data_IF_159183806504
#
_entry.id   IF_159183806504
#
_cell.length_a   1.000
_cell.length_b   1.000
_cell.length_c   1.000
_cell.angle_alpha   90.00
_cell.angle_beta   90.00
_cell.angle_gamma   90.00
#
_symmetry.space_group_name_H-M   'P 1'
#
loop_
_entity.id
_entity.type
_entity.pdbx_description
1 polymer ?
#
# COMPACT_ATOMS: atom_id res chain seq x y z
N UNK A 1 -62.02 -30.70 -15.90
CA UNK A 1 -62.54 -32.04 -16.22
C UNK A 1 -61.46 -32.83 -16.34
N UNK A 2 -61.02 -34.69 -15.55
CA UNK A 2 -60.09 -35.23 -16.10
C UNK A 2 -60.09 -35.26 -17.75
N UNK A 3 -59.32 -35.24 -18.77
CA UNK A 3 -58.93 -35.52 -19.52
C UNK A 3 -59.69 -36.78 -20.39
N UNK A 4 -59.79 -37.87 -19.61
CA UNK A 4 -60.51 -39.15 -20.02
C UNK A 4 -61.57 -39.00 -20.64
N UNK A 5 -62.56 -37.92 -19.77
CA UNK A 5 -64.12 -37.50 -20.45
C UNK A 5 -63.93 -36.94 -21.46
N UNK A 6 -63.13 -36.17 -21.71
CA UNK A 6 -63.46 -35.20 -23.04
C UNK A 6 -62.66 -36.06 -24.39
N UNK A 7 -61.37 -37.08 -24.33
CA UNK A 7 -61.41 -37.91 -25.02
C UNK A 7 -62.46 -39.10 -25.34
N UNK A 8 -63.14 -39.28 -24.32
CA UNK A 8 -64.63 -40.13 -24.50
C UNK A 8 -65.47 -39.54 -25.32
N UNK A 9 -65.73 -38.11 -24.88
CA UNK A 9 -66.83 -37.16 -25.85
C UNK A 9 -66.08 -37.03 -27.58
N UNK A 10 -65.10 -36.81 -27.60
CA UNK A 10 -63.95 -36.85 -28.85
C UNK A 10 -64.61 -38.43 -29.70
N UNK A 11 -64.60 -39.03 -28.88
CA UNK A 11 -64.46 -40.71 -29.54
C UNK A 11 -66.29 -41.07 -29.78
N UNK A 12 -67.20 -40.41 -29.06
CA UNK A 12 -68.22 -39.98 -29.23
C UNK A 12 -68.96 -39.38 -30.36
N UNK A 13 -68.56 -38.54 -30.26
CA UNK A 13 -69.02 -37.30 -31.22
C UNK A 13 -68.24 -37.88 -32.67
N UNK A 14 -66.91 -38.37 -32.74
CA UNK A 14 -66.78 -38.96 -33.91
C UNK A 14 -67.30 -40.24 -34.62
N UNK A 15 -67.53 -41.27 -33.32
CA UNK A 15 -68.52 -42.63 -33.60
C UNK A 15 -70.35 -42.07 -34.15
N UNK A 16 -70.69 -40.90 -33.38
CA UNK A 16 -71.63 -40.48 -34.15
C UNK A 16 -71.87 -40.00 -35.61
N UNK A 17 -70.56 -38.90 -35.73
CA UNK A 17 -70.39 -38.75 -37.04
C UNK A 17 -70.58 -39.73 -38.32
N UNK A 18 -69.44 -40.69 -38.00
CA UNK A 18 -69.40 -42.15 -38.92
C UNK A 18 -70.64 -42.50 -39.24
N UNK A 19 -71.40 -42.92 -37.75
CA UNK A 19 -72.88 -43.52 -38.03
C UNK A 19 -73.73 -42.74 -38.72
N UNK A 20 -73.97 -41.36 -38.60
CA UNK A 20 -74.80 -40.81 -39.54
C UNK A 20 -74.04 -40.91 -41.12
N UNK A 21 -73.16 -40.54 -41.41
CA UNK A 21 -72.56 -40.85 -42.92
C UNK A 21 -72.84 -42.06 -43.29
N UNK A 22 -72.48 -43.32 -42.63
CA UNK A 22 -73.02 -44.68 -42.99
C UNK A 22 -74.51 -45.17 -42.87
N UNK A 23 -75.71 -43.86 -42.18
CA UNK A 23 -76.66 -44.30 -42.37
C UNK A 23 -76.83 -43.40 -43.29
N UNK A 24 -76.81 -41.88 -43.27
CA UNK A 24 -77.23 -41.49 -45.10
C UNK A 24 -77.07 -42.00 -45.93
N UNK A 25 -76.05 -42.98 -46.32
CA UNK A 25 -75.63 -43.90 -47.32
C UNK A 25 -76.28 -45.21 -47.38
N UNK A 26 -76.81 -45.62 -46.29
CA UNK A 26 -77.85 -46.60 -46.42
C UNK A 26 -79.19 -46.36 -46.58
N UNK A 27 -79.43 -45.18 -45.69
CA UNK A 27 -80.91 -44.47 -46.49
C UNK A 27 -80.79 -44.11 -48.09
N UNK A 28 -79.69 -43.47 -48.39
CA UNK A 28 -80.04 -43.28 -49.90
C UNK A 28 -79.70 -44.51 -50.72
N UNK A 29 -78.91 -45.86 -50.52
CA UNK A 29 -78.99 -46.91 -51.21
C UNK A 29 -80.58 -47.87 -50.84
N UNK A 30 -81.37 -47.37 -49.55
CA UNK A 30 -82.80 -47.70 -49.29
C UNK A 30 -83.39 -47.49 -50.23
N UNK A 31 -83.73 -46.15 -50.04
CA UNK A 31 -84.61 -45.41 -50.54
C UNK A 31 -84.87 -44.91 -52.03
N UNK A 32 -83.49 -45.13 -52.88
CA UNK A 32 -83.36 -44.51 -54.07
C UNK A 32 -83.33 -45.65 -55.75
N UNK A 33 -82.47 -46.99 -54.81
CA UNK A 33 -82.40 -48.00 -55.17
C UNK A 33 -81.30 -47.88 -56.49
N UNK A 34 -80.40 -49.18 -57.28
CA UNK A 34 -79.53 -49.01 -57.73
C UNK A 34 -79.07 -47.74 -58.49
N UNK A 35 -78.03 -46.82 -58.79
CA UNK A 35 -77.58 -46.22 -59.16
C UNK A 35 -78.15 -45.72 -60.79
N UNK A 36 -79.21 -44.87 -60.97
CA UNK A 36 -79.63 -44.76 -62.33
C UNK A 36 -78.46 -44.03 -63.01
N UNK A 37 -78.75 -44.29 -64.62
CA UNK A 37 -77.40 -43.50 -65.21
C UNK A 37 -77.51 -41.95 -66.11
N UNK A 38 -78.80 -41.79 -65.27
CA UNK A 38 -79.21 -39.95 -65.35
C UNK A 38 -77.96 -39.30 -64.10
N UNK A 39 -77.94 -37.85 -65.15
CA UNK A 39 -76.45 -37.28 -64.61
C UNK A 39 -76.86 -36.24 -63.46
N UNK A 40 -78.31 -36.25 -63.45
CA UNK A 40 -78.46 -35.40 -62.03
C UNK A 40 -78.70 -36.69 -60.64
N UNK A 41 -78.54 -37.81 -60.86
CA UNK A 41 -78.47 -38.38 -59.63
C UNK A 41 -77.41 -38.55 -58.90
N UNK A 42 -76.37 -38.72 -60.09
CA UNK A 42 -74.75 -38.80 -59.55
C UNK A 42 -74.57 -36.84 -58.84
N UNK A 43 -75.10 -36.08 -59.21
CA UNK A 43 -75.18 -34.65 -58.81
C UNK A 43 -75.67 -34.75 -57.29
N UNK A 44 -76.98 -34.90 -57.11
CA UNK A 44 -77.32 -35.42 -56.04
C UNK A 44 -76.89 -36.03 -54.81
N UNK A 45 -76.90 -37.34 -54.78
CA UNK A 45 -75.70 -38.22 -54.02
C UNK A 45 -74.37 -37.26 -54.33
N UNK A 46 -73.53 -36.48 -54.90
CA UNK A 46 -72.46 -35.64 -54.34
C UNK A 46 -72.89 -34.53 -53.48
N UNK A 47 -73.82 -34.30 -53.58
CA UNK A 47 -74.04 -32.70 -52.71
C UNK A 47 -74.12 -33.68 -51.09
N UNK A 48 -75.33 -34.43 -51.42
CA UNK A 48 -75.12 -35.54 -49.76
C UNK A 48 -74.01 -36.19 -49.20
N UNK A 49 -73.39 -36.38 -50.12
CA UNK A 49 -71.80 -37.17 -49.92
C UNK A 49 -71.36 -36.12 -48.95
N UNK A 50 -70.92 -34.68 -49.83
CA UNK A 50 -70.24 -33.55 -49.90
C UNK A 50 -70.89 -33.12 -48.19
N UNK A 51 -71.62 -32.90 -48.04
CA UNK A 51 -72.62 -32.29 -46.52
C UNK A 51 -72.36 -33.33 -45.77
N UNK A 52 -72.20 -34.77 -45.62
CA UNK A 52 -71.84 -35.65 -44.66
C UNK A 52 -70.41 -35.47 -44.51
N UNK A 53 -69.55 -35.25 -45.66
CA UNK A 53 -67.85 -35.61 -45.46
C UNK A 53 -67.74 -34.22 -44.61
N UNK A 54 -68.45 -32.96 -44.99
CA UNK A 54 -68.07 -31.71 -44.97
C UNK A 54 -68.63 -31.35 -43.18
N UNK A 55 -69.41 -32.71 -42.69
CA UNK A 55 -69.48 -32.31 -41.27
C UNK A 55 -68.70 -33.37 -40.60
N UNK A 56 -68.38 -34.60 -40.62
CA UNK A 56 -67.16 -35.36 -40.50
C UNK A 56 -66.03 -34.30 -40.37
N UNK A 57 -65.60 -33.56 -41.01
CA UNK A 57 -64.45 -33.07 -41.37
C UNK A 57 -64.68 -31.88 -40.29
N UNK A 58 -65.35 -30.89 -40.20
CA UNK A 58 -65.79 -30.20 -39.30
C UNK A 58 -65.79 -30.65 -37.53
N UNK A 59 -66.19 -32.27 -37.08
CA UNK A 59 -66.20 -32.71 -36.35
C UNK A 59 -64.74 -33.44 -35.99
N UNK A 60 -64.28 -33.51 -36.61
CA UNK A 60 -62.48 -33.94 -36.87
C UNK A 60 -61.58 -32.70 -36.38
N UNK A 61 -62.03 -31.18 -36.97
CA UNK A 61 -61.16 -30.28 -36.34
C UNK A 61 -61.38 -29.86 -35.09
N UNK A 62 -62.89 -29.96 -34.77
CA UNK A 62 -63.34 -29.68 -33.33
C UNK A 62 -63.11 -30.82 -32.39
N UNK A 63 -62.25 -31.89 -32.75
CA UNK A 63 -61.60 -32.97 -32.36
C UNK A 63 -59.65 -32.33 -32.04
N UNK A 64 -59.35 -31.66 -33.28
CA UNK A 64 -58.22 -31.54 -32.92
C UNK A 64 -57.48 -29.92 -32.17
N UNK A 65 -58.59 -28.92 -32.52
CA UNK A 65 -58.85 -27.85 -32.03
C UNK A 65 -58.19 -27.98 -30.41
N UNK A 66 -60.02 -29.35 -29.51
CA UNK A 66 -59.82 -29.26 -28.66
C UNK A 66 -58.42 -30.55 -27.81
N UNK A 67 -57.94 -31.21 -28.55
CA UNK A 67 -56.86 -32.03 -28.26
C UNK A 67 -55.71 -30.61 -28.37
N UNK A 68 -55.30 -29.76 -28.91
CA UNK A 68 -54.43 -29.01 -28.49
C UNK A 68 -54.35 -28.07 -27.36
N UNK A 69 -55.84 -27.70 -27.27
CA UNK A 69 -55.97 -27.12 -26.34
C UNK A 69 -55.40 -27.58 -24.98
N UNK A 70 -56.31 -28.49 -24.54
CA UNK A 70 -55.90 -29.68 -23.74
C UNK A 70 -54.22 -29.66 -23.32
N UNK A 71 -53.70 -30.12 -24.70
CA UNK A 71 -51.97 -29.93 -24.74
C UNK A 71 -51.34 -28.59 -24.03
N UNK A 72 -51.72 -27.72 -24.39
CA UNK A 72 -51.31 -26.36 -24.38
C UNK A 72 -51.70 -26.21 -22.55
N UNK A 73 -52.86 -26.16 -22.17
CA UNK A 73 -53.16 -26.36 -20.90
C UNK A 73 -52.09 -27.14 -19.96
N UNK A 74 -51.90 -28.05 -20.23
CA UNK A 74 -50.74 -29.37 -19.40
C UNK A 74 -49.61 -28.95 -19.86
N UNK A 75 -49.03 -28.13 -20.77
CA UNK A 75 -47.53 -27.67 -21.19
C UNK A 75 -47.72 -26.61 -20.55
N UNK A 76 -48.57 -25.32 -20.07
CA UNK A 76 -48.28 -24.32 -19.48
C UNK A 76 -48.37 -24.80 -17.86
N UNK A 77 -48.95 -26.02 -17.23
CA UNK A 77 -48.66 -26.48 -15.90
C UNK A 77 -47.35 -26.74 -15.40
N UNK A 78 -46.85 -27.58 -16.92
CA UNK A 78 -45.48 -27.99 -16.34
C UNK A 78 -44.35 -27.13 -16.31
N UNK A 79 -44.65 -26.27 -17.20
CA UNK A 79 -43.47 -24.73 -17.61
C UNK A 79 -43.06 -24.12 -16.28
N UNK A 80 -44.74 -23.76 -15.41
CA UNK A 80 -44.77 -22.90 -14.30
C UNK A 80 -44.15 -24.14 -13.30
N UNK A 81 -43.98 -24.98 -13.30
CA UNK A 81 -43.90 -26.14 -12.16
C UNK A 81 -42.38 -25.80 -12.64
N UNK A 82 -41.80 -26.10 -13.94
CA UNK A 82 -40.37 -26.02 -14.36
C UNK A 82 -39.82 -24.66 -13.55
N UNK A 83 -40.28 -23.21 -13.81
CA UNK A 83 -40.02 -22.12 -13.47
C UNK A 83 -39.83 -21.74 -12.35
N UNK A 84 -40.81 -22.41 -11.87
CA UNK A 84 -40.69 -22.41 -9.71
C UNK A 84 -39.84 -22.89 -9.55
N UNK A 85 -39.08 -24.56 -9.85
CA UNK A 85 -38.13 -25.08 -9.81
C UNK A 85 -37.04 -24.27 -9.89
N UNK A 86 -37.08 -24.05 -11.34
CA UNK A 86 -35.51 -22.74 -12.00
C UNK A 86 -35.13 -22.24 -10.84
N UNK A 87 -36.26 -21.17 -10.29
CA UNK A 87 -36.65 -19.96 -9.17
C UNK A 87 -35.38 -20.61 -7.99
N UNK A 88 -36.07 -21.52 -7.50
CA UNK A 88 -35.24 -22.28 -6.13
C UNK A 88 -34.03 -22.92 -6.38
N UNK A 89 -33.47 -23.06 -7.52
CA UNK A 89 -32.32 -23.61 -8.20
C UNK A 89 -31.23 -22.35 -7.96
N UNK A 90 -32.18 -21.31 -8.27
CA UNK A 90 -31.15 -19.83 -8.95
C UNK A 90 -30.68 -19.27 -7.20
N UNK A 91 -31.93 -19.30 -6.52
CA UNK A 91 -31.76 -18.80 -5.24
C UNK A 91 -30.51 -19.65 -4.37
N UNK A 92 -30.70 -20.89 -4.64
CA UNK A 92 -29.78 -21.66 -3.65
C UNK A 92 -28.17 -21.44 -4.59
N UNK A 93 -28.22 -21.40 -5.85
CA UNK A 93 -26.91 -21.09 -6.24
C UNK A 93 -26.33 -19.66 -6.08
N UNK A 94 -27.37 -19.10 -6.18
CA UNK A 94 -27.12 -17.40 -5.61
C UNK A 94 -25.99 -16.88 -3.88
N UNK A 95 -27.21 -17.92 -3.40
CA UNK A 95 -26.84 -18.43 -1.77
C UNK A 95 -25.16 -19.19 -1.72
N UNK A 96 -24.93 -19.73 -2.84
CA UNK A 96 -23.96 -20.25 -2.52
C UNK A 96 -22.25 -19.38 -3.54
N UNK A 97 -22.74 -19.06 -4.30
CA UNK A 97 -22.32 -17.81 -5.20
C UNK A 97 -21.47 -16.83 -3.74
N UNK A 98 -22.29 -16.22 -3.26
CA UNK A 98 -22.28 -15.36 -1.99
C UNK A 98 -21.41 -15.75 -0.99
N UNK A 99 -21.52 -16.80 -0.47
CA UNK A 99 -20.41 -17.74 0.62
C UNK A 99 -19.29 -17.88 -0.38
N UNK A 100 -19.24 -18.45 -1.37
CA UNK A 100 -18.16 -18.63 -1.85
C UNK A 100 -17.19 -17.12 -2.63
N UNK A 101 -17.74 -15.80 -2.68
CA UNK A 101 -17.21 -14.93 -2.81
C UNK A 101 -16.35 -14.31 -1.63
N UNK A 102 -17.92 -14.25 -0.32
CA UNK A 102 -17.28 -13.95 1.15
C UNK A 102 -16.08 -14.91 1.08
N UNK A 103 -15.74 -16.12 1.24
CA UNK A 103 -14.26 -17.03 1.43
C UNK A 103 -13.70 -16.32 1.17
N UNK A 104 -13.40 -16.26 -0.52
CA UNK A 104 -12.42 -15.36 -1.43
C UNK A 104 -12.00 -14.42 -1.11
N UNK A 105 -12.68 -13.16 -0.69
CA UNK A 105 -12.52 -11.72 0.07
C UNK A 105 -11.99 -11.87 1.45
N UNK A 106 -12.35 -13.09 2.23
CA UNK A 106 -11.39 -13.52 3.29
C UNK A 106 -10.20 -13.81 3.01
N UNK A 107 -9.78 -14.80 2.47
CA UNK A 107 -8.15 -15.14 2.12
C UNK A 107 -7.98 -13.76 1.48
N UNK A 108 -8.18 -13.49 0.07
CA UNK A 108 -7.59 -12.10 -0.39
C UNK A 108 -7.43 -11.07 0.77
N UNK A 109 -7.51 -10.63 1.70
CA UNK A 109 -7.44 -10.24 3.09
C UNK A 109 -6.47 -10.90 3.99
N UNK A 110 -6.18 -12.18 4.19
CA UNK A 110 -5.43 -12.34 4.64
C UNK A 110 -4.18 -12.75 3.83
N UNK A 111 -4.32 -13.19 2.53
CA UNK A 111 -2.98 -12.93 1.74
C UNK A 111 -2.22 -11.55 1.43
N UNK A 112 -3.05 -10.73 1.34
CA UNK A 112 -2.79 -9.18 0.66
C UNK A 112 -1.96 -8.43 2.31
N UNK A 113 -2.46 -8.82 3.67
CA UNK A 113 -1.98 -8.78 4.80
C UNK A 113 -1.16 -9.61 5.08
N UNK A 114 -0.57 -10.75 4.85
CA UNK A 114 0.73 -11.63 5.08
C UNK A 114 1.61 -11.25 4.21
N UNK A 115 1.70 -10.91 2.66
CA UNK A 115 2.40 -10.17 2.04
C UNK A 115 2.76 -9.42 2.40
N UNK A 116 2.14 -8.11 2.84
CA UNK A 116 2.30 -7.00 3.13
C UNK A 116 3.44 -7.05 4.50
N UNK A 117 3.15 -7.68 5.56
CA UNK A 117 4.16 -7.69 6.67
C UNK A 117 5.20 -8.41 6.08
N UNK A 118 5.40 -9.65 4.89
CA UNK A 118 6.35 -10.17 4.61
C UNK A 118 7.43 -9.30 3.75
N UNK A 119 6.70 -8.51 3.29
CA UNK A 119 7.59 -6.95 2.46
C UNK A 119 8.28 -5.97 3.25
N UNK A 120 7.76 -5.79 4.63
CA UNK A 120 8.24 -5.04 5.65
C UNK A 120 9.23 -6.08 6.32
N UNK A 121 9.00 -7.05 6.77
CA UNK A 121 10.44 -7.70 6.96
C UNK A 121 11.33 -7.85 5.91
N UNK A 122 11.26 -7.85 4.47
CA UNK A 122 12.29 -8.41 3.77
C UNK A 122 13.17 -7.04 3.94
N UNK A 123 12.84 -5.65 4.16
CA UNK A 123 13.45 -4.26 4.36
C UNK A 123 14.16 -4.37 5.69
N UNK A 124 13.72 -5.11 6.73
CA UNK A 124 14.65 -5.61 7.69
C UNK A 124 15.87 -6.03 7.49
N UNK A 125 15.36 -7.26 6.63
CA UNK A 125 16.56 -8.09 5.96
C UNK A 125 17.46 -6.96 5.52
N UNK A 126 16.63 -6.55 4.28
CA UNK A 126 17.78 -5.17 3.45
C UNK A 126 18.77 -4.82 4.17
N UNK A 127 18.27 -4.03 5.41
CA UNK A 127 19.02 -3.51 6.36
C UNK A 127 19.82 -4.56 7.26
N UNK A 128 20.16 -5.70 7.21
CA UNK A 128 21.12 -5.86 8.13
C UNK A 128 20.52 -6.42 9.26
N UNK A 129 19.10 -6.41 9.40
CA UNK A 129 18.55 -6.43 10.56
C UNK A 129 18.73 -4.71 12.01
N UNK A 130 19.43 -3.84 11.33
CA UNK A 130 19.71 -2.78 12.46
C UNK A 130 18.07 -1.59 11.94
N UNK A 131 17.12 -1.85 11.44
CA UNK A 131 15.70 -1.77 12.09
C UNK A 131 14.85 -2.42 12.02
N UNK A 132 13.66 -2.79 12.74
CA UNK A 132 12.46 -3.72 13.09
C UNK A 132 11.06 -2.99 12.69
N UNK A 133 10.20 -3.79 12.86
CA UNK A 133 8.69 -3.37 12.41
C UNK A 133 7.94 -3.40 14.55
N UNK A 134 7.98 -3.50 15.26
CA UNK A 134 7.85 -3.25 16.42
C UNK A 134 5.84 -4.25 16.51
N UNK A 135 4.96 -3.44 15.28
CA UNK A 135 3.70 -3.62 15.10
C UNK A 135 3.79 -3.68 13.59
N UNK A 136 3.80 -4.34 12.74
CA UNK A 136 3.83 -4.41 11.81
C UNK A 136 2.13 -4.21 11.35
N UNK A 137 0.97 -4.89 11.85
CA UNK A 137 -0.26 -5.21 11.85
C UNK A 137 -0.95 -3.62 12.21
N UNK A 138 -0.25 -2.81 13.06
CA UNK A 138 -0.71 -0.98 13.01
C UNK A 138 0.02 -0.72 11.50
N UNK A 139 1.23 -0.81 10.98
CA UNK A 139 1.09 0.01 9.88
C UNK A 139 0.54 -0.21 8.79
N UNK A 140 0.21 -1.96 8.67
CA UNK A 140 -1.04 -2.28 7.59
C UNK A 140 -2.30 -1.74 7.75
N UNK A 141 -3.08 -1.81 8.98
CA UNK A 141 -4.37 -1.38 9.01
C UNK A 141 -4.03 0.48 8.77
N UNK A 142 -3.02 1.32 9.20
CA UNK A 142 -3.27 2.30 9.06
C UNK A 142 -2.65 2.96 7.84
N UNK A 143 -2.36 2.07 6.94
CA UNK A 143 -2.27 2.33 4.74
C UNK A 143 -3.40 1.59 4.65
N UNK A 144 -4.09 1.16 4.67
CA UNK A 144 -5.13 0.32 4.57
C UNK A 144 -6.46 0.24 5.66
N UNK A 145 -6.79 1.35 6.10
CA UNK A 145 -7.83 1.59 6.95
C UNK A 145 -9.44 0.87 6.54
N UNK A 146 -9.65 0.52 5.06
CA UNK A 146 -10.69 -0.07 4.70
C UNK A 146 -10.91 -1.66 4.43
N UNK A 147 -9.38 -1.77 4.94
CA UNK A 147 -9.54 -3.68 4.42
C UNK A 147 -10.11 -3.98 5.80
N UNK A 148 -10.76 -5.03 5.85
CA UNK A 148 -11.20 -6.34 6.52
C UNK A 148 -11.76 -7.01 5.97
N UNK A 149 -12.09 -8.64 6.75
CA UNK A 149 -12.38 -9.94 6.29
C UNK A 149 -13.80 -9.94 4.89
N UNK A 150 -14.10 -8.37 4.77
CA UNK A 150 -15.52 -8.59 3.92
C UNK A 150 -15.24 -7.62 2.87
N UNK A 151 -13.55 -7.02 3.23
CA UNK A 151 -13.29 -6.14 1.84
C UNK A 151 -11.81 -5.49 1.60
N UNK A 152 -11.07 -6.47 1.04
CA UNK A 152 -9.95 -5.80 0.13
C UNK A 152 -9.71 -5.22 -0.73
N UNK A 153 -9.28 -3.96 -0.24
CA UNK A 153 -9.04 -2.97 -1.16
C UNK A 153 -7.39 -2.95 -1.84
N UNK A 154 -6.44 -3.35 -2.50
CA UNK A 154 -5.71 -3.30 -3.00
C UNK A 154 -4.61 -1.95 -3.47
N UNK A 155 -5.55 -0.78 -3.61
CA UNK A 155 -4.96 0.81 -4.00
C UNK A 155 -5.22 1.37 -3.17
N UNK A 156 -4.67 2.41 -2.51
CA UNK A 156 -4.43 3.91 -1.75
C UNK A 156 -4.86 4.92 -2.16
N UNK A 157 -5.61 5.69 -2.24
CA UNK A 157 -5.91 6.84 -2.93
C UNK A 157 -4.87 7.95 -1.83
N UNK A 158 -4.53 8.56 -2.17
CA UNK A 158 -3.76 9.71 -1.52
C UNK A 158 -4.42 11.12 -1.58
N UNK A 159 -4.73 11.69 -0.57
CA UNK A 159 -5.56 12.61 -0.23
C UNK A 159 -4.74 14.01 -0.03
N UNK A 160 -5.69 15.10 -0.17
CA UNK A 160 -5.20 16.49 0.02
C UNK A 160 -4.37 16.30 1.21
N UNK A 161 -3.19 16.94 1.94
CA UNK A 161 -2.68 16.71 3.41
C UNK A 161 -3.69 17.45 4.19
N UNK A 162 -4.63 18.57 3.79
CA UNK A 162 -6.09 18.81 5.05
C UNK A 162 -6.51 17.76 5.32
N UNK A 163 -6.52 16.58 4.84
CA UNK A 163 -7.54 15.50 4.67
C UNK A 163 -7.02 14.56 5.69
N UNK A 164 -5.71 14.36 5.76
CA UNK A 164 -4.12 13.34 6.25
C UNK A 164 -5.41 12.83 7.04
N UNK A 165 -5.06 11.51 7.70
CA UNK A 165 -5.42 10.99 8.81
C UNK A 165 -3.86 10.64 9.79
N UNK A 166 -3.49 10.76 10.69
CA UNK A 166 -2.55 10.44 11.79
C UNK A 166 -1.87 8.62 11.53
N UNK A 167 -1.13 8.75 11.01
CA UNK A 167 -0.32 7.77 10.63
C UNK A 167 -0.62 6.62 9.06
N UNK A 168 -1.59 8.02 8.52
CA UNK A 168 -2.00 6.96 6.96
C UNK A 168 -0.68 7.54 6.08
N UNK A 169 -0.74 7.43 4.45
CA UNK A 169 0.06 7.09 3.65
C UNK A 169 0.02 8.88 3.49
N UNK A 170 -1.07 9.54 3.37
CA UNK A 170 -0.85 10.80 2.98
C UNK A 170 -0.40 11.57 4.24
N UNK A 171 0.01 10.98 5.52
CA UNK A 171 0.71 11.99 6.06
C UNK A 171 2.17 11.76 6.16
N UNK A 172 2.28 10.59 6.17
CA UNK A 172 3.46 9.77 5.82
C UNK A 172 4.40 11.05 4.43
N UNK A 173 3.52 11.17 3.46
CA UNK A 173 3.78 11.62 2.45
C UNK A 173 4.49 13.42 2.65
N UNK A 174 3.46 13.50 3.14
CA UNK A 174 3.41 15.39 3.43
C UNK A 174 4.67 15.79 4.74
N UNK A 175 4.88 14.67 5.49
CA UNK A 175 5.66 15.00 6.60
C UNK A 175 7.16 14.76 5.82
N UNK A 176 6.95 13.57 5.03
CA UNK A 176 8.30 13.10 4.09
C UNK A 176 9.17 14.33 3.34
N UNK A 177 7.90 15.07 2.40
CA UNK A 177 8.10 16.42 1.78
C UNK A 177 8.55 17.53 2.88
N UNK A 178 8.16 17.76 4.16
CA UNK A 178 8.29 19.00 4.85
C UNK A 178 9.97 18.36 5.72
N UNK A 179 9.84 17.22 5.42
CA UNK A 179 11.66 16.73 5.67
C UNK A 179 12.45 17.56 4.76
N UNK A 180 12.36 17.34 3.73
CA UNK A 180 13.12 17.85 2.11
C UNK A 180 12.57 18.87 2.57
N UNK A 181 12.38 19.71 2.69
CA UNK A 181 11.79 21.36 2.99
C UNK A 181 13.10 21.88 4.11
N UNK A 182 12.67 21.17 4.69
CA UNK A 182 13.50 21.49 6.25
C UNK A 182 15.08 20.92 5.78
N UNK A 183 15.49 20.13 5.13
CA UNK A 183 16.95 19.95 4.81
C UNK A 183 17.95 20.86 4.39
N UNK A 184 17.08 22.10 3.28
CA UNK A 184 17.65 23.34 2.89
C UNK A 184 17.87 24.63 4.21
N UNK A 185 17.69 24.49 5.29
CA UNK A 185 17.55 24.87 6.19
C UNK A 185 18.79 25.00 7.31
N UNK A 186 19.93 26.05 6.92
CA UNK A 186 21.36 24.98 8.35
C UNK A 186 21.52 26.35 8.87
N UNK A 187 20.45 27.19 9.49
CA UNK A 187 20.54 28.54 10.22
C UNK A 187 19.25 28.58 11.14
N UNK A 188 18.34 28.04 10.57
CA UNK A 188 17.81 27.85 11.79
C UNK A 188 17.13 26.82 12.82
N UNK A 189 17.79 27.36 14.04
CA UNK A 189 17.75 26.42 15.19
C UNK A 189 16.66 25.52 15.17
N UNK A 190 15.67 26.52 15.33
CA UNK A 190 13.84 25.43 15.66
C UNK A 190 13.94 24.76 14.36
N UNK A 191 13.99 24.97 13.15
CA UNK A 191 13.78 24.35 11.88
C UNK A 191 14.76 23.01 12.20
N UNK A 192 15.88 23.25 12.80
CA UNK A 192 16.62 22.21 12.82
C UNK A 192 16.16 21.15 13.72
N UNK A 193 15.19 21.24 14.80
CA UNK A 193 14.43 20.70 15.83
C UNK A 193 13.33 19.74 14.99
N UNK A 194 12.78 20.69 14.60
CA UNK A 194 11.51 20.70 14.09
C UNK A 194 11.91 19.24 12.81
N UNK A 195 12.95 19.15 11.96
CA UNK A 195 13.74 18.32 11.52
C UNK A 195 13.85 17.21 11.87
N UNK A 196 14.78 17.05 13.44
CA UNK A 196 14.87 15.63 13.94
C UNK A 196 13.36 14.80 14.71
N UNK A 197 12.33 15.93 14.96
CA UNK A 197 11.39 15.52 15.18
C UNK A 197 10.35 14.69 14.37
N UNK A 198 10.74 15.55 12.63
CA UNK A 198 9.56 14.93 11.90
C UNK A 198 10.34 13.73 10.97
N UNK A 199 11.69 13.65 11.06
CA UNK A 199 12.22 12.39 10.90
C UNK A 199 11.98 11.30 11.77
N UNK A 200 12.53 11.31 13.35
CA UNK A 200 11.53 10.67 14.14
C UNK A 200 9.90 10.37 13.89
N UNK A 201 9.42 10.99 13.80
CA UNK A 201 7.95 10.99 13.71
C UNK A 201 7.73 10.17 12.48
N UNK A 202 8.10 10.70 11.21
CA UNK A 202 7.97 9.55 10.13
C UNK A 202 8.69 8.03 9.95
N UNK A 203 9.36 7.73 10.94
CA UNK A 203 10.11 6.35 11.31
C UNK A 203 8.93 5.73 12.10
N UNK A 204 8.57 6.75 13.26
CA UNK A 204 7.23 6.01 13.81
C UNK A 204 6.03 5.78 12.87
N UNK A 205 6.22 6.80 11.91
CA UNK A 205 4.72 6.33 10.83
C UNK A 205 5.08 5.18 10.31
N UNK A 206 5.78 4.82 9.24
CA UNK A 206 6.57 3.87 8.63
C UNK A 206 6.55 2.68 9.58
N UNK A 207 6.11 2.79 10.92
CA UNK A 207 6.63 1.48 11.97
C UNK A 207 8.17 1.32 12.05
N UNK A 208 8.72 2.03 11.68
CA UNK A 208 10.32 1.92 11.70
C UNK A 208 10.80 1.98 13.12
N UNK A 209 11.85 0.97 13.71
CA UNK A 209 12.28 1.16 14.62
C UNK A 209 13.76 1.11 14.98
N UNK A 210 14.59 1.14 15.00
CA UNK A 210 15.78 1.28 15.06
C UNK A 210 16.43 0.43 16.09
N UNK A 211 16.78 -0.76 15.51
CA UNK A 211 17.97 -1.36 16.56
C UNK A 211 19.04 -1.95 16.41
N UNK A 212 19.71 -1.07 14.79
CA UNK A 212 21.70 -1.30 15.33
C UNK A 212 22.15 -0.73 16.35
N UNK A 213 22.90 -1.33 16.33
CA UNK A 213 24.24 -0.72 17.13
C UNK A 213 24.44 0.48 17.69
N UNK A 214 24.70 0.59 18.85
CA UNK A 214 25.06 2.06 18.67
C UNK A 214 26.55 2.60 18.58
N UNK A 215 26.02 3.44 17.52
CA UNK A 215 27.34 4.31 17.12
C UNK A 215 27.89 5.63 17.53
N UNK A 216 29.01 5.85 17.29
CA UNK A 216 29.69 7.41 17.73
C UNK A 216 28.25 8.75 16.86
N UNK A 217 28.01 9.33 17.38
CA UNK A 217 26.68 10.83 16.99
C UNK A 217 25.20 9.86 16.38
N UNK A 218 25.10 8.98 17.59
CA UNK A 218 23.91 8.50 17.32
C UNK A 218 22.68 9.71 18.38
N UNK A 219 21.86 10.05 17.77
CA UNK A 219 20.97 10.66 18.51
C UNK A 219 19.80 10.12 18.57
N UNK A 220 19.87 10.43 20.30
CA UNK A 220 18.62 10.16 20.87
C UNK A 220 17.70 11.21 21.44
N UNK A 221 15.96 10.75 21.14
CA UNK A 221 14.97 11.85 21.28
C UNK A 221 14.26 11.17 23.13
N UNK A 222 14.25 12.05 24.10
CA UNK A 222 13.29 11.22 24.84
C UNK A 222 14.10 9.65 25.23
N UNK A 223 15.30 9.84 25.14
CA UNK A 223 16.22 8.67 26.11
C UNK A 223 15.96 7.05 24.58
N UNK A 224 15.24 7.15 23.88
CA UNK A 224 14.91 6.35 22.57
C UNK A 224 16.04 6.61 21.23
N UNK A 225 16.58 5.83 20.64
CA UNK A 225 17.60 5.57 19.63
C UNK A 225 16.59 6.41 18.78
N UNK A 226 16.77 7.71 17.86
CA UNK A 226 16.07 8.21 17.14
C UNK A 226 16.29 7.53 15.53
N UNK A 227 17.43 6.36 15.39
CA UNK A 227 17.84 5.97 14.31
C UNK A 227 18.59 7.22 13.39
N UNK A 228 19.12 8.26 13.96
CA UNK A 228 19.37 9.10 13.22
C UNK A 228 21.07 8.72 13.83
N UNK A 229 22.20 8.71 12.62
CA UNK A 229 23.42 9.39 12.82
C UNK A 229 23.80 11.39 12.40
N UNK A 230 24.81 11.67 13.52
CA UNK A 230 24.37 13.15 12.70
C UNK A 230 25.81 13.35 11.32
N UNK A 231 26.85 12.22 11.86
CA UNK A 231 27.84 11.93 10.82
C UNK A 231 27.34 11.24 9.42
N UNK A 232 26.07 10.71 9.52
CA UNK A 232 25.36 9.82 8.57
C UNK A 232 24.23 9.79 8.36
N UNK A 233 23.42 11.25 8.16
CA UNK A 233 22.36 11.57 8.06
C UNK A 233 21.50 11.08 7.51
N UNK A 234 22.34 11.23 5.89
CA UNK A 234 21.98 10.38 4.22
C UNK A 234 21.27 8.78 4.95
N UNK A 235 22.37 8.33 5.09
CA UNK A 235 21.71 7.00 5.96
C UNK A 235 20.47 6.48 6.27
N UNK A 236 20.09 7.47 7.21
CA UNK A 236 18.56 6.99 7.83
C UNK A 236 17.62 7.99 6.76
N UNK A 237 17.69 9.09 5.86
CA UNK A 237 16.81 9.05 4.37
C UNK A 237 16.48 7.79 3.72
N UNK A 238 17.90 7.24 3.22
CA UNK A 238 17.82 6.38 2.63
C UNK A 238 17.17 4.95 3.04
N UNK A 239 17.33 4.74 4.39
CA UNK A 239 16.22 4.06 5.02
C UNK A 239 14.97 4.18 5.08
N UNK A 240 14.42 5.78 5.61
CA UNK A 240 13.37 6.12 5.11
C UNK A 240 12.69 6.12 3.76
N UNK A 241 13.48 6.69 2.98
CA UNK A 241 12.57 6.27 1.33
C UNK A 241 12.89 5.23 0.78
N UNK A 242 13.64 4.10 0.78
CA UNK A 242 13.48 2.62 0.89
C UNK A 242 11.98 2.21 1.50
N UNK A 243 11.80 2.19 2.50
CA UNK A 243 10.53 1.28 3.06
C UNK A 243 9.47 2.74 2.57
N UNK A 244 9.43 3.48 2.71
CA UNK A 244 8.40 4.66 2.22
C UNK A 244 8.38 4.10 0.23
N UNK A 245 9.01 3.99 0.05
CA UNK A 245 8.77 3.43 -1.94
C UNK A 245 8.32 2.22 -1.78
N UNK A 246 8.53 1.31 -0.58
CA UNK A 246 8.38 -0.68 -1.09
C UNK A 246 6.87 0.15 -0.67
N UNK A 247 6.25 0.82 0.35
CA UNK A 247 4.96 0.95 0.91
C UNK A 247 3.89 1.97 -0.39
N UNK A 248 4.44 2.41 -0.97
CA UNK A 248 3.72 3.20 -1.95
C UNK A 248 3.63 1.67 -3.56
N UNK A 249 4.84 1.92 -3.83
CA UNK A 249 4.94 0.51 -4.42
C UNK A 249 3.67 -0.49 -4.19
N UNK A 250 3.76 -0.85 -3.28
CA UNK A 250 2.48 -2.14 -2.89
C UNK A 250 1.32 -1.49 -2.49
N UNK A 251 0.95 -0.21 -2.81
CA UNK A 251 -0.24 0.83 -2.35
C UNK A 251 -0.68 0.71 -3.97
N UNK A 252 0.12 0.62 -5.19
CA UNK A 252 0.18 1.09 -6.17
C UNK A 252 0.24 2.62 -6.82
N UNK A 253 0.88 3.22 -5.97
CA UNK A 253 1.17 4.76 -5.99
C UNK A 253 2.76 5.03 -6.76
N UNK A 254 2.81 5.92 -6.79
CA UNK A 254 4.41 6.41 -7.54
C UNK A 254 5.44 7.15 -6.48
N UNK A 255 7.01 6.40 -6.87
CA UNK A 255 7.66 6.43 -5.71
C UNK A 255 8.04 8.30 -5.73
N UNK A 256 8.29 8.39 -4.12
CA UNK A 256 8.98 9.63 -3.79
C UNK A 256 9.98 10.01 -4.50
N UNK A 257 10.81 11.18 -5.00
CA UNK A 257 11.89 11.59 -5.10
C UNK A 257 12.65 11.75 -4.27
N UNK A 258 13.96 11.29 -4.32
CA UNK A 258 15.13 10.90 -3.11
C UNK A 258 15.46 12.41 -2.60
N UNK A 259 15.48 12.68 -1.38
CA UNK A 259 15.93 13.68 -0.85
C UNK A 259 17.18 13.40 0.49
N UNK A 260 18.22 12.54 0.39
CA UNK A 260 18.91 11.90 0.98
C UNK A 260 20.40 12.57 0.17
N UNK A 261 19.99 12.77 -0.79
CA UNK A 261 21.51 13.77 -1.16
C UNK A 261 21.47 15.00 -0.65
N UNK A 262 20.05 15.91 0.33
CA UNK A 262 20.49 17.24 0.49
C UNK A 262 20.74 16.79 2.13
N UNK A 263 21.06 15.99 2.48
CA UNK A 263 21.66 15.74 3.54
C UNK A 263 22.96 15.31 4.16
N UNK A 264 23.59 14.78 2.44
CA UNK A 264 25.06 14.91 1.95
C UNK A 264 25.96 15.98 2.56
N UNK A 265 26.93 16.38 3.18
CA UNK A 265 27.43 17.10 3.59
C UNK A 265 28.03 17.47 4.96
N UNK A 266 28.94 18.58 5.64
CA UNK A 266 29.03 19.56 6.56
C UNK A 266 27.94 20.16 7.03
N UNK A 267 27.54 20.93 6.29
CA UNK A 267 26.96 22.07 6.90
C UNK A 267 25.87 21.40 7.63
N UNK A 268 25.04 20.25 7.32
CA UNK A 268 24.00 20.29 7.86
C UNK A 268 24.16 19.41 9.37
N UNK A 269 25.01 18.60 9.00
CA UNK A 269 25.45 18.12 10.34
C UNK A 269 25.80 18.68 11.57
N UNK A 270 26.85 20.08 10.90
CA UNK A 270 27.88 20.77 11.63
C UNK A 270 26.10 21.71 12.78
N UNK A 271 25.68 22.75 11.64
CA UNK A 271 23.90 23.13 12.22
C UNK A 271 23.37 22.45 13.55
N UNK A 272 23.12 20.67 12.76
CA UNK A 272 22.50 19.89 13.80
C UNK A 272 23.17 19.76 15.01
N UNK A 273 24.78 19.54 14.98
CA UNK A 273 25.39 19.43 15.87
C UNK A 273 25.33 20.42 17.03
N UNK A 274 25.79 21.82 16.43
CA UNK A 274 25.38 23.02 17.38
C UNK A 274 24.17 23.29 17.80
N UNK A 275 22.96 22.85 17.24
CA UNK A 275 21.58 22.66 17.67
C UNK A 275 21.60 21.94 18.96
N UNK A 276 22.10 20.89 18.45
CA UNK A 276 21.21 19.38 19.52
C UNK A 276 22.49 20.15 20.81
N UNK A 277 23.63 20.46 20.68
CA UNK A 277 24.15 20.82 21.80
C UNK A 277 24.27 22.09 22.78
N UNK A 278 23.96 23.01 21.83
CA UNK A 278 24.05 24.34 22.20
C UNK A 278 22.69 25.10 22.31
N UNK A 279 21.64 24.77 22.25
CA UNK A 279 20.37 25.34 22.14
C UNK A 279 19.71 24.49 23.23
N UNK A 280 19.27 25.74 24.17
CA UNK A 280 18.17 25.69 25.82
C UNK A 280 17.19 24.80 25.25
N UNK A 281 16.64 25.11 23.90
CA UNK A 281 15.24 23.98 24.14
C UNK A 281 15.74 22.68 23.69
N UNK A 282 16.80 22.06 22.85
CA UNK A 282 17.05 20.84 22.65
C UNK A 282 17.46 20.03 23.74
N UNK A 283 17.98 20.76 25.12
CA UNK A 283 18.71 20.37 26.43
C UNK A 283 17.39 19.45 26.86
N UNK A 284 17.56 18.18 27.35
CA UNK A 284 16.57 17.26 27.79
C UNK A 284 15.96 16.21 27.40
N UNK A 285 15.98 17.06 26.13
CA UNK A 285 14.86 16.44 25.16
C UNK A 285 16.14 15.43 23.90
N UNK A 286 16.71 16.37 23.42
CA UNK A 286 17.74 15.26 22.71
C UNK A 286 19.02 15.23 23.30
N UNK A 287 19.79 14.01 23.10
CA UNK A 287 20.99 13.71 23.23
C UNK A 287 21.45 13.49 22.16
N UNK A 288 22.93 13.60 22.01
CA UNK A 288 23.95 13.03 20.83
C UNK A 288 24.84 11.87 21.80
N UNK A 289 24.70 11.11 21.53
CA UNK A 289 25.83 9.89 22.33
C UNK A 289 27.27 9.51 21.52
N UNK A 290 28.09 9.60 22.63
CA UNK A 290 29.24 9.14 21.93
C UNK A 290 30.21 8.34 23.20
N UNK A 291 30.78 7.29 22.87
CA UNK A 291 31.52 6.36 23.74
C UNK A 291 33.22 7.14 23.35
N UNK A 292 33.67 7.70 22.57
CA UNK A 292 34.60 8.40 22.33
C UNK A 292 34.02 9.94 23.19
N UNK A 293 34.98 10.11 24.90
CA UNK A 293 34.64 10.83 25.00
C UNK A 293 35.20 12.43 24.47
N UNK A 294 36.61 11.60 23.83
CA UNK A 294 37.62 13.16 23.41
C UNK A 294 36.92 13.57 22.61
N UNK A 295 35.42 13.17 21.77
CA UNK A 295 35.06 13.86 20.36
C UNK A 295 34.05 15.15 20.62
N UNK A 296 33.41 15.43 21.66
CA UNK A 296 32.90 16.73 21.88
C UNK A 296 34.24 17.72 21.80
N UNK A 297 35.13 17.55 22.33
CA UNK A 297 36.52 18.56 22.49
C UNK A 297 37.02 18.56 21.14
N UNK A 298 37.13 17.59 20.46
CA UNK A 298 37.01 17.52 18.75
C UNK A 298 36.05 18.31 18.06
N UNK A 299 35.29 18.55 18.32
CA UNK A 299 34.34 19.31 17.70
C UNK A 299 34.42 20.86 18.04
N UNK A 300 34.52 21.22 19.46
CA UNK A 300 34.85 22.57 19.68
C UNK A 300 36.19 23.30 19.12
N UNK A 301 37.12 22.56 19.23
CA UNK A 301 38.17 22.45 18.30
C UNK A 301 38.03 22.78 16.51
N UNK A 302 37.25 21.72 16.33
CA UNK A 302 36.77 22.16 14.96
C UNK A 302 35.55 23.53 14.75
N UNK A 303 34.68 23.65 15.30
CA UNK A 303 34.61 24.86 15.58
C UNK A 303 35.68 26.12 15.23
N UNK A 304 36.64 26.26 16.18
CA UNK A 304 37.73 27.04 16.33
C UNK A 304 38.44 27.27 14.97
N UNK A 305 38.85 26.13 14.50
CA UNK A 305 39.42 25.80 13.23
C UNK A 305 38.78 26.64 12.13
N UNK A 306 37.17 26.89 12.65
CA UNK A 306 36.83 27.27 11.10
C UNK A 306 36.78 29.06 11.13
N UNK A 307 37.33 29.23 12.13
CA UNK A 307 37.83 30.93 12.45
C UNK A 307 38.33 31.69 11.16
N UNK A 308 38.40 32.28 10.30
CA UNK A 308 38.86 33.24 9.55
C UNK A 308 39.53 34.45 10.02
N UNK A 309 41.26 34.65 9.76
CA UNK A 309 41.76 35.83 10.45
C UNK A 309 41.39 36.63 9.14
N UNK A 310 41.71 36.50 7.36
CA UNK A 310 41.27 36.43 6.54
C UNK A 310 40.43 36.54 6.08
N UNK A 311 39.04 36.97 5.45
CA UNK A 311 38.34 36.28 4.27
C UNK A 311 38.24 35.37 3.81
N UNK A 312 39.35 35.28 3.16
CA UNK A 312 39.64 33.77 2.73
C UNK A 312 40.45 32.60 3.44
N UNK A 313 41.33 32.71 4.73
CA UNK A 313 42.05 32.22 5.06
C UNK A 313 41.86 31.93 6.67
N UNK A 314 41.92 30.78 6.80
CA UNK A 314 41.95 29.96 8.14
C UNK A 314 43.20 29.52 8.54
N UNK A 315 42.90 30.06 10.17
CA UNK A 315 44.12 30.38 11.19
C UNK A 315 44.36 28.54 11.36
N UNK A 316 43.76 28.05 11.24
CA UNK A 316 44.05 26.56 11.51
C UNK A 316 43.26 24.91 10.59
N UNK A 317 44.13 25.71 9.54
CA UNK A 317 43.77 25.05 8.08
C UNK A 317 43.56 23.71 7.71
N UNK A 318 44.76 22.98 8.57
CA UNK A 318 45.17 21.64 8.41
C UNK A 318 44.77 20.96 9.51
N UNK A 319 44.60 22.14 10.98
CA UNK A 319 43.42 21.28 11.86
C UNK A 319 42.02 20.87 11.09
N UNK A 320 41.47 22.13 10.41
CA UNK A 320 40.12 21.99 9.81
C UNK A 320 39.79 20.81 9.19
N UNK A 321 41.06 20.77 8.16
CA UNK A 321 41.02 19.39 7.32
C UNK A 321 40.96 18.19 7.93
N UNK A 322 41.84 17.62 8.61
CA UNK A 322 41.64 16.09 9.71
C UNK A 322 40.65 16.50 10.28
N UNK A 323 39.88 17.87 10.88
CA UNK A 323 39.10 17.52 11.75
C UNK A 323 37.74 16.93 11.25
N UNK A 324 37.27 18.36 9.51
CA UNK A 324 36.61 17.76 8.72
C UNK A 324 36.68 16.44 7.71
N UNK A 325 37.59 15.50 7.90
CA UNK A 325 38.16 14.38 7.21
C UNK A 325 37.18 12.75 8.38
N UNK A 326 37.49 13.35 9.60
CA UNK A 326 36.97 12.74 10.79
C UNK A 326 35.41 12.62 11.20
N UNK A 327 34.67 14.00 11.02
CA UNK A 327 33.04 14.03 10.90
C UNK A 327 32.84 13.26 9.47
N UNK A 328 33.19 13.30 8.63
CA UNK A 328 32.75 12.97 7.31
C UNK A 328 31.93 11.76 7.28
N UNK A 329 32.20 10.59 8.12
CA UNK A 329 31.63 9.46 8.04
C UNK A 329 31.84 8.79 9.83
N UNK A 330 31.20 8.45 10.15
CA UNK A 330 31.23 7.54 11.57
C UNK A 330 32.41 6.43 11.47
N UNK A 331 32.74 6.20 10.15
CA UNK A 331 33.99 4.80 10.51
C UNK A 331 35.09 5.61 10.43
N UNK A 332 35.26 6.76 9.65
CA UNK A 332 36.65 7.81 9.91
C UNK A 332 36.75 7.67 11.88
N UNK A 333 35.69 7.97 12.66
CA UNK A 333 35.57 8.69 13.67
C UNK A 333 36.09 7.28 14.36
N UNK A 334 35.28 5.90 13.85
CA UNK A 334 35.89 4.41 14.77
C UNK A 334 37.46 4.22 14.73
N UNK A 335 37.95 5.11 14.03
CA UNK A 335 39.50 4.65 13.79
C UNK A 335 40.22 5.88 14.73
N UNK A 336 39.29 6.51 15.15
CA UNK A 336 40.07 6.83 16.69
C UNK A 336 40.61 6.37 18.04
N UNK A 337 39.76 5.07 18.02
CA UNK A 337 40.14 4.24 18.68
C UNK A 337 41.24 3.50 19.12
N UNK A 338 42.39 3.83 17.36
CA UNK A 338 43.68 3.32 16.79
C UNK A 338 44.46 4.52 18.17
N UNK A 339 45.41 3.56 18.69
CA UNK A 339 46.37 4.59 19.24
C UNK A 339 47.13 5.88 18.37
N UNK A 340 48.06 4.71 17.47
CA UNK A 340 48.84 5.48 16.37
C UNK A 340 48.14 6.38 15.22
N UNK A 341 46.69 6.33 14.52
CA UNK A 341 45.93 7.53 14.36
C UNK A 341 45.40 8.13 15.31
N UNK A 342 45.46 7.93 16.19
CA UNK A 342 44.89 9.43 17.05
C UNK A 342 46.27 10.21 17.38
N UNK A 343 47.55 9.68 17.59
CA UNK A 343 48.73 10.07 17.93
C UNK A 343 49.37 10.81 16.94
N UNK A 344 49.25 10.42 15.48
CA UNK A 344 49.19 11.03 14.35
C UNK A 344 48.60 11.80 14.45
N UNK A 345 47.01 12.43 14.40
CA UNK A 345 46.04 13.26 14.20
C UNK A 345 46.56 14.14 15.21
N UNK A 346 46.65 13.97 16.82
CA UNK A 346 46.68 14.67 17.35
C UNK A 346 48.18 15.67 17.37
N UNK A 347 49.24 14.67 16.78
CA UNK A 347 50.57 15.74 16.88
C UNK A 347 50.29 16.58 15.21
N UNK A 348 49.76 16.38 14.51
CA UNK A 348 49.78 17.14 13.33
C UNK A 348 48.97 18.46 13.84
N UNK A 349 48.10 18.41 14.45
CA UNK A 349 47.30 19.19 15.17
C UNK A 349 48.18 20.40 16.10
N UNK A 350 48.63 19.54 17.02
CA UNK A 350 49.53 20.18 18.11
C UNK A 350 51.18 21.27 17.28
N UNK A 351 51.34 20.56 16.52
CA UNK A 351 52.40 21.11 15.25
C UNK A 351 51.53 22.14 14.83
N UNK A 352 50.57 22.68 14.22
CA UNK A 352 50.19 23.64 13.53
C UNK A 352 49.83 24.38 14.82
N UNK A 353 49.07 24.33 15.64
CA UNK A 353 48.71 24.98 16.92
C UNK A 353 49.69 25.83 17.42
N UNK A 354 51.31 25.22 17.75
CA UNK A 354 52.02 25.66 17.88
C UNK A 354 53.18 26.73 17.15
N UNK A 355 52.66 26.38 16.01
CA UNK A 355 53.81 27.38 14.50
C UNK A 355 52.72 28.92 14.95
N UNK A 356 51.12 28.61 14.60
CA UNK A 356 50.17 29.28 14.71
C UNK A 356 50.27 30.51 16.24
N UNK A 357 50.69 29.58 17.36
CA UNK A 357 50.07 30.74 18.78
C UNK A 357 51.83 31.38 18.19
N UNK A 358 52.29 31.20 17.86
CA UNK A 358 54.12 31.89 17.72
C UNK A 358 53.92 32.87 16.83
N UNK A 359 53.44 33.02 15.34
CA UNK A 359 53.08 33.92 15.15
C UNK A 359 51.88 35.05 15.34
N UNK A 360 50.90 34.67 15.94
CA UNK A 360 50.06 35.67 16.19
C UNK A 360 49.79 35.90 17.80
N UNK A 361 51.23 35.62 18.34
CA UNK A 361 51.29 35.92 19.82
C UNK A 361 50.89 37.31 20.15
N UNK A 362 51.15 38.20 18.92
CA UNK A 362 50.70 39.70 19.57
C UNK A 362 49.12 40.13 19.05
N UNK A 363 48.77 39.41 18.37
CA UNK A 363 47.29 39.59 18.04
C UNK A 363 46.30 38.93 18.84
N UNK A 364 45.99 40.05 20.32
CA UNK A 364 45.14 39.71 21.20
C UNK A 364 43.94 38.40 21.15
N UNK A 365 42.93 38.84 19.85
CA UNK A 365 41.92 38.27 19.09
C UNK A 365 42.62 36.53 18.65
N UNK A 366 43.36 36.70 17.96
CA UNK A 366 43.45 35.35 17.34
C UNK A 366 44.60 34.68 18.55
N UNK A 367 44.89 34.98 19.62
CA UNK A 367 45.37 34.38 20.62
C UNK A 367 44.59 34.12 21.48
N UNK A 368 43.35 34.47 21.41
CA UNK A 368 42.43 34.18 22.51
C UNK A 368 41.59 32.89 22.27
N UNK A 369 41.45 32.69 20.82
CA UNK A 369 40.84 31.48 19.85
C UNK A 369 42.17 30.35 20.40
N UNK A 370 43.43 30.24 19.42
CA UNK A 370 44.20 29.74 19.81
C UNK A 370 44.43 28.96 21.04
N UNK A 371 44.55 29.56 21.99
CA UNK A 371 44.18 29.50 23.31
C UNK A 371 43.40 28.63 23.94
N UNK A 372 42.06 29.17 23.28
CA UNK A 372 40.80 27.89 23.44
C UNK A 372 41.03 26.72 22.64
N UNK A 373 41.22 26.74 21.37
CA UNK A 373 41.92 25.47 20.31
C UNK A 373 42.75 24.73 21.07
N UNK A 374 43.88 24.75 21.51
CA UNK A 374 44.90 24.33 22.54
C UNK A 374 44.16 24.12 23.98
N UNK A 375 43.36 23.93 24.68
CA UNK A 375 42.78 23.85 25.64
C UNK A 375 41.91 22.88 25.27
N UNK A 376 41.23 22.94 24.44
CA UNK A 376 40.22 21.79 23.29
C UNK A 376 41.30 20.34 22.94
N UNK A 377 42.17 20.76 22.09
CA UNK A 377 43.28 19.58 21.96
C UNK A 377 44.00 18.85 23.35
N UNK A 378 44.46 19.79 24.36
CA UNK A 378 44.96 18.75 25.47
C UNK A 378 43.94 17.76 25.75
N UNK A 379 42.39 18.41 26.03
CA UNK A 379 41.42 17.76 26.77
C UNK A 379 41.33 16.66 26.08
N UNK A 380 40.95 16.46 23.94
CA UNK A 380 41.09 15.07 23.46
C UNK A 380 42.12 14.70 23.77
N UNK A 381 43.39 15.15 23.42
CA UNK A 381 44.57 14.42 23.92
C UNK A 381 44.41 13.08 25.25
N UNK A 382 44.23 14.03 26.13
CA UNK A 382 43.99 13.19 27.25
C UNK A 382 43.39 12.42 27.00
N UNK A 383 41.87 12.68 26.97
CA UNK A 383 40.68 11.50 26.66
C UNK A 383 41.01 10.25 25.97
N UNK A 384 41.85 10.69 24.76
CA UNK A 384 42.36 9.28 23.70
C UNK A 384 43.65 8.69 24.06
N UNK A 385 44.06 9.07 25.44
CA UNK A 385 45.28 8.53 25.96
C UNK A 385 46.67 8.54 25.11
N UNK A 386 46.71 9.96 24.59
CA UNK A 386 47.78 10.29 23.48
C UNK A 386 49.36 11.31 24.09
N UNK A 387 48.65 11.51 25.33
CA UNK A 387 49.66 12.41 26.29
C UNK A 387 50.73 11.60 26.27
N UNK A 388 52.00 12.23 26.05
CA UNK A 388 53.52 11.79 26.32
C UNK A 388 54.41 12.40 27.24
#
# INVERSE_FOLDING_TARGET
MKANWILAGVGVAVGVGVLVAVGVLWAYGYYLGPISRFTTDWGSFGSVMSGAFTLLSSFATIGTLLFLYLQQVKSEERQIALDAENLVKQQKHDIVVEKQLAALTFEQYLNHRKVFIERLNEQAILFKGSIRFADPDRVYTAIFPSNSPSRCDYKVKIEEPENAKAYDLTDCLAIYKSVGELLGNYRDKEEHLRLVQKMFHLQGCLGIEYIGPHREGDVFFLGRNAGLNIYNIDDTLVRIESVLNSILFYTGNQNVAPIHHKAQGGLMRDALYKTLTTYHRAQGAFEIRYEIKALPHLHDLYEDSQQHFIVTERMLEETYRQLATIFADYKEIEKLNDFDYADNITSIILHELQGEILKYKDDAAASEILARADRHHWAAMEQLGVTR
#
